data_IF_580144102725
#
_entry.id   IF_580144102725
#
_cell.length_a   1.000
_cell.length_b   1.000
_cell.length_c   1.000
_cell.angle_alpha   90.00
_cell.angle_beta   90.00
_cell.angle_gamma   90.00
#
_symmetry.space_group_name_H-M   'P 1'
#
loop_
_entity.id
_entity.type
_entity.pdbx_description
1 polymer ?
#
# COMPACT_ATOMS: atom_id res chain seq x y z
N UNK A 1 1.45 -12.00 16.17
CA UNK A 1 1.17 -10.06 16.09
C UNK A 1 0.14 -10.37 14.50
N UNK A 2 -1.07 -10.00 15.58
CA UNK A 2 -1.70 -10.23 14.29
C UNK A 2 -2.64 -8.73 14.89
N UNK A 3 -2.41 -7.52 14.04
CA UNK A 3 -2.52 -6.33 13.87
C UNK A 3 -4.11 -6.18 12.69
N UNK A 4 -5.24 -6.87 12.95
CA UNK A 4 -6.05 -7.55 12.37
C UNK A 4 -6.60 -5.80 12.08
N UNK A 5 -6.04 -5.60 10.35
CA UNK A 5 -7.03 -4.46 10.05
C UNK A 5 -8.43 -4.78 9.81
N UNK A 6 -9.46 -4.31 10.53
CA UNK A 6 -11.12 -4.21 10.94
C UNK A 6 -11.59 -3.40 10.02
N UNK A 7 -12.51 -4.28 9.21
CA UNK A 7 -13.20 -3.08 7.75
C UNK A 7 -14.15 -3.14 8.25
N UNK A 8 -15.17 -2.11 8.29
CA UNK A 8 -16.12 -1.05 8.43
C UNK A 8 -17.13 -1.00 7.04
N UNK A 9 -18.32 -0.97 6.55
CA UNK A 9 -19.06 -0.81 6.16
C UNK A 9 -20.18 0.54 6.33
N UNK A 10 -19.61 1.47 5.49
CA UNK A 10 -20.37 2.96 5.80
C UNK A 10 -21.00 3.49 4.75
N UNK A 11 -22.18 3.79 4.76
CA UNK A 11 -22.91 4.12 3.41
C UNK A 11 -22.41 3.00 2.05
N UNK A 12 -22.53 1.69 2.28
CA UNK A 12 -22.58 1.07 1.21
C UNK A 12 -21.25 0.76 0.79
N UNK A 13 -19.88 1.41 1.42
CA UNK A 13 -18.25 1.29 1.02
C UNK A 13 -17.75 0.79 2.09
N UNK A 14 -16.95 -0.16 1.78
CA UNK A 14 -15.99 -0.82 2.87
C UNK A 14 -14.70 0.01 3.02
N UNK A 15 -14.85 0.26 4.27
CA UNK A 15 -13.63 1.50 5.11
C UNK A 15 -12.84 0.38 5.82
N UNK A 16 -11.53 0.70 5.90
CA UNK A 16 -10.63 0.36 7.04
C UNK A 16 -10.01 0.39 8.10
N UNK A 17 -9.92 -0.07 9.40
CA UNK A 17 -9.88 0.84 10.21
C UNK A 17 -8.42 0.24 11.30
N UNK A 18 -7.59 0.94 11.12
CA UNK A 18 -6.12 1.15 11.66
C UNK A 18 -5.55 1.78 12.54
N UNK A 19 -5.37 1.34 13.99
CA UNK A 19 -5.24 2.45 15.24
C UNK A 19 -6.89 2.86 15.91
N UNK A 20 -7.77 2.21 15.79
CA UNK A 20 -9.21 2.61 16.24
C UNK A 20 -9.85 4.17 15.25
N UNK A 21 -9.11 4.32 13.89
CA UNK A 21 -9.57 5.26 12.99
C UNK A 21 -9.55 4.87 11.70
N UNK A 22 -10.98 5.12 11.47
CA UNK A 22 -11.30 4.70 9.81
C UNK A 22 -10.26 5.27 9.36
N UNK A 23 -9.68 4.92 8.04
CA UNK A 23 -8.89 5.55 7.09
C UNK A 23 -10.01 5.75 5.75
N UNK A 24 -10.39 7.55 5.80
CA UNK A 24 -10.66 7.85 4.26
C UNK A 24 -9.87 8.06 3.41
N UNK A 25 -10.69 8.13 2.47
CA UNK A 25 -9.41 8.47 1.01
C UNK A 25 -9.07 9.73 1.13
N UNK A 26 -9.71 10.56 1.82
CA UNK A 26 -9.30 11.97 1.50
C UNK A 26 -7.17 12.30 2.80
N UNK A 27 -7.74 10.78 4.03
CA UNK A 27 -6.41 10.88 4.68
C UNK A 27 -5.36 10.19 3.62
N UNK A 28 -5.58 9.48 3.21
CA UNK A 28 -4.28 8.68 2.45
C UNK A 28 -4.23 9.58 1.24
N UNK A 29 -4.87 10.45 0.47
CA UNK A 29 -4.13 11.41 -0.17
C UNK A 29 -3.07 12.09 0.82
N UNK A 30 -3.86 12.78 1.67
CA UNK A 30 -2.98 13.42 2.82
C UNK A 30 -1.51 13.05 3.23
N UNK A 31 -1.86 12.15 3.52
CA UNK A 31 -0.64 11.17 4.38
C UNK A 31 -0.09 10.63 3.27
N UNK A 32 -0.32 9.67 2.74
CA UNK A 32 0.30 9.02 1.88
C UNK A 32 0.86 9.75 0.15
N UNK A 33 -0.16 9.85 -0.68
CA UNK A 33 -0.02 11.15 -1.68
C UNK A 33 1.01 11.62 -1.50
N UNK A 34 0.36 13.10 -0.75
CA UNK A 34 1.13 13.94 -0.59
C UNK A 34 2.74 13.81 -0.57
N UNK A 35 3.14 12.56 -0.30
CA UNK A 35 4.74 12.42 0.10
C UNK A 35 5.48 11.84 -1.08
N UNK A 36 4.62 11.58 -2.33
CA UNK A 36 5.03 11.41 -3.47
C UNK A 36 4.96 13.06 -4.56
N UNK A 37 4.53 14.12 -4.20
CA UNK A 37 4.81 15.06 -4.68
C UNK A 37 4.07 15.22 -6.44
N UNK A 38 3.02 14.31 -6.35
CA UNK A 38 2.12 14.70 -7.77
C UNK A 38 2.57 13.01 -8.34
N UNK A 39 3.90 12.48 -7.81
CA UNK A 39 4.54 10.89 -8.69
C UNK A 39 3.81 9.27 -8.32
N UNK A 40 2.65 9.84 -7.35
CA UNK A 40 2.10 8.49 -6.00
C UNK A 40 1.66 7.69 -7.27
N UNK A 41 0.88 8.29 -8.65
CA UNK A 41 0.47 7.69 -9.50
C UNK A 41 1.51 6.51 -10.50
N UNK A 42 2.60 7.02 -10.64
CA UNK A 42 4.00 5.70 -11.29
C UNK A 42 4.35 5.16 -9.92
N UNK A 43 4.29 5.45 -8.58
CA UNK A 43 5.11 4.39 -7.73
C UNK A 43 3.71 3.58 -7.47
N UNK A 44 2.36 3.84 -7.54
CA UNK A 44 1.38 2.63 -7.62
C UNK A 44 1.11 1.72 -8.73
N UNK A 45 1.44 2.24 -9.64
CA UNK A 45 1.11 1.70 -11.17
C UNK A 45 2.18 0.59 -11.34
N UNK A 46 3.63 1.01 -10.43
CA UNK A 46 4.48 -0.37 -10.57
C UNK A 46 4.46 -0.63 -9.10
N UNK A 47 3.90 -0.57 -8.08
CA UNK A 47 3.55 -1.73 -6.70
C UNK A 47 2.30 -2.56 -7.77
N UNK A 48 1.60 -2.02 -8.61
CA UNK A 48 0.45 -3.32 -9.23
C UNK A 48 1.53 -4.20 -9.93
N UNK A 49 2.17 -3.72 -10.56
CA UNK A 49 2.38 -4.11 -11.69
C UNK A 49 3.13 -5.55 -11.12
N UNK A 50 3.79 -5.38 -10.05
CA UNK A 50 4.58 -6.30 -9.57
C UNK A 50 3.36 -7.00 -8.66
N UNK A 51 1.86 -6.75 -8.16
CA UNK A 51 1.12 -7.79 -7.93
C UNK A 51 0.82 -8.44 -8.29
N UNK A 52 0.60 -8.00 -9.68
CA UNK A 52 0.25 -8.83 -10.40
C UNK A 52 0.94 -9.98 -11.47
N UNK A 53 2.68 -9.98 -11.15
CA UNK A 53 3.46 -11.32 -11.53
C UNK A 53 2.67 -12.24 -10.67
N UNK A 54 2.58 -12.15 -9.35
CA UNK A 54 2.35 -13.20 -7.91
C UNK A 54 0.89 -13.84 -8.40
N UNK A 55 1.02 -14.90 -7.80
CA UNK A 55 -0.78 -16.01 -8.10
C UNK A 55 -1.04 -15.64 -6.50
N UNK A 56 -2.41 -15.59 -6.67
CA UNK A 56 -3.46 -15.01 -5.88
C UNK A 56 -3.18 -15.52 -4.52
N UNK A 57 -3.06 -16.85 -4.25
CA UNK A 57 -2.45 -17.43 -3.09
C UNK A 57 -1.22 -16.67 -1.94
N UNK A 58 -0.08 -15.93 -3.11
CA UNK A 58 0.99 -15.70 -2.32
C UNK A 58 0.51 -14.25 -2.13
N UNK A 59 -0.57 -13.42 -3.08
CA UNK A 59 -0.85 -12.12 -2.39
C UNK A 59 -2.09 -11.92 -1.31
N UNK A 60 -2.57 -13.22 -1.35
CA UNK A 60 -3.59 -13.18 0.14
C UNK A 60 -3.21 -13.76 2.08
N UNK A 61 -1.51 -14.85 1.21
CA UNK A 61 -1.12 -14.87 2.60
C UNK A 61 0.12 -13.68 3.10
N UNK A 62 -0.30 -13.02 4.31
CA UNK A 62 0.29 -12.24 4.92
C UNK A 62 2.08 -12.59 4.90
N UNK A 63 2.30 -13.86 5.40
CA UNK A 63 3.58 -14.22 5.35
C UNK A 63 4.06 -14.47 3.72
N UNK A 64 3.67 -14.72 3.38
CA UNK A 64 4.18 -15.46 1.97
C UNK A 64 4.32 -13.93 0.78
N UNK A 65 3.34 -13.15 0.88
CA UNK A 65 3.02 -11.43 1.02
C UNK A 65 4.16 -10.80 1.21
N UNK A 66 4.63 -10.79 2.45
CA UNK A 66 5.64 -9.98 3.40
C UNK A 66 7.26 -10.29 2.75
N UNK A 67 7.23 -11.91 2.54
CA UNK A 67 8.69 -12.56 2.17
C UNK A 67 9.25 -12.41 0.73
N UNK A 68 7.94 -12.28 -0.18
CA UNK A 68 8.22 -13.23 -1.99
C UNK A 68 8.22 -11.49 -2.02
N UNK A 69 7.10 -10.46 -2.10
CA UNK A 69 6.61 -9.62 -3.02
C UNK A 69 7.29 -8.17 -1.91
N UNK A 70 7.21 -7.82 -1.03
CA UNK A 70 7.07 -6.82 0.14
C UNK A 70 8.70 -6.61 0.46
N UNK A 71 9.10 -7.77 1.00
CA UNK A 71 10.72 -7.70 1.82
C UNK A 71 11.48 -7.63 0.98
N UNK A 72 12.53 -8.41 -0.44
CA UNK A 72 12.72 -8.51 -1.21
C UNK A 72 13.35 -7.10 -1.60
N UNK A 73 12.70 -5.82 -2.29
CA UNK A 73 11.75 -4.82 -2.61
C UNK A 73 12.05 -3.62 -2.11
N UNK A 74 11.16 -3.67 -0.74
CA UNK A 74 11.25 -2.80 0.65
C UNK A 74 12.35 -1.43 -0.16
N UNK A 75 13.23 -1.97 0.17
CA UNK A 75 14.15 -0.88 0.33
C UNK A 75 14.60 -0.11 -1.17
N UNK A 76 14.83 -1.24 -2.03
CA UNK A 76 14.98 -0.44 -3.46
C UNK A 76 13.89 0.37 -4.26
N UNK A 77 12.68 -0.03 -3.76
CA UNK A 77 11.32 0.35 -4.11
C UNK A 77 11.20 2.07 -3.56
N UNK A 78 11.78 1.86 -1.96
CA UNK A 78 11.56 3.21 -0.76
C UNK A 78 12.78 3.97 -1.85
N UNK A 79 13.89 3.56 -1.88
CA UNK A 79 14.71 4.49 -2.90
C UNK A 79 14.41 5.23 -3.91
N UNK A 80 13.68 4.05 -5.01
CA UNK A 80 13.27 4.44 -6.16
C UNK A 80 12.59 5.52 -6.49
N UNK A 81 11.79 5.42 -5.61
CA UNK A 81 10.23 6.04 -5.02
C UNK A 81 10.45 7.72 -4.48
N UNK A 82 11.15 7.86 -3.86
CA UNK A 82 12.15 8.93 -3.05
C UNK A 82 12.72 9.41 -4.18
N UNK A 83 13.55 9.38 -5.32
CA UNK A 83 14.03 9.77 -6.33
C UNK A 83 12.94 10.20 -7.44
N UNK A 84 11.47 9.95 -7.50
CA UNK A 84 10.69 10.50 -7.78
C UNK A 84 10.22 11.68 -7.81
N UNK A 85 10.52 11.66 -6.56
CA UNK A 85 9.86 13.44 -5.48
C UNK A 85 10.90 14.01 -5.57
N UNK A 86 12.32 13.52 -5.56
CA UNK A 86 13.26 14.54 -5.32
C UNK A 86 13.65 15.57 -6.67
N UNK A 87 13.16 16.67 -6.47
CA UNK A 87 13.99 17.51 -7.60
C UNK A 87 14.34 19.12 -7.24
#
# INVERSE_FOLDING_TARGET
GDEMAYSVKLKGRVYFIIGNEIQKETDFEKQIESRFEGNFKKAWQEAVKICKSYDKGVLLSQKYFYETVYKPRRDELAKKWSQLTTK
#
